data_IF_976974062821
#
_entry.id   IF_976974062821
#
_cell.length_a   1.000
_cell.length_b   1.000
_cell.length_c   1.000
_cell.angle_alpha   90.00
_cell.angle_beta   90.00
_cell.angle_gamma   90.00
#
_symmetry.space_group_name_H-M   'P 1'
#
loop_
_entity.id
_entity.type
_entity.pdbx_description
1 polymer ?
#
# COMPACT_ATOMS: atom_id res chain seq x y z
N UNK A 1 -13.73 22.59 -44.73
CA UNK A 1 -12.39 21.55 -44.80
C UNK A 1 -11.49 21.65 -43.22
N UNK A 2 -11.15 22.62 -42.41
CA UNK A 2 -10.49 22.86 -41.05
C UNK A 2 -10.85 22.18 -40.23
N UNK A 3 -12.63 21.67 -39.78
CA UNK A 3 -12.32 21.29 -38.75
C UNK A 3 -11.89 19.40 -38.80
N UNK A 4 -12.35 18.90 -39.88
CA UNK A 4 -11.93 17.38 -39.32
C UNK A 4 -10.18 17.59 -39.58
N UNK A 5 -9.54 18.65 -40.09
CA UNK A 5 -7.94 18.37 -39.64
C UNK A 5 -7.92 18.78 -37.83
N UNK A 6 -8.39 19.35 -37.37
CA UNK A 6 -8.44 19.98 -35.95
C UNK A 6 -8.54 18.63 -35.21
N UNK A 7 -9.78 17.87 -35.30
CA UNK A 7 -9.89 16.68 -34.87
C UNK A 7 -8.88 15.33 -35.19
N UNK A 8 -8.61 15.29 -36.19
CA UNK A 8 -7.44 14.35 -36.40
C UNK A 8 -6.07 14.67 -35.66
N UNK A 9 -5.67 15.27 -36.06
CA UNK A 9 -4.63 16.44 -35.20
C UNK A 9 -3.87 16.32 -33.64
N UNK A 10 -5.87 16.80 -32.78
CA UNK A 10 -6.13 15.98 -31.71
C UNK A 10 -5.80 14.58 -31.17
N UNK A 11 -6.54 14.19 -31.81
CA UNK A 11 -6.90 12.64 -31.95
C UNK A 11 -5.27 11.82 -31.66
N UNK A 12 -4.10 12.20 -32.91
CA UNK A 12 -3.54 11.82 -33.32
C UNK A 12 -2.11 12.12 -31.90
N UNK A 13 -2.35 13.19 -31.39
CA UNK A 13 -1.69 14.10 -30.52
C UNK A 13 -1.71 13.03 -28.87
N UNK A 14 -2.90 12.43 -28.71
CA UNK A 14 -3.41 11.94 -27.72
C UNK A 14 -3.35 10.50 -27.73
N UNK A 15 -3.18 9.90 -29.05
CA UNK A 15 -2.94 8.38 -29.31
C UNK A 15 -1.07 8.32 -29.35
N UNK A 16 -0.29 9.52 -29.42
CA UNK A 16 1.14 9.99 -29.29
C UNK A 16 1.31 10.01 -28.04
N UNK A 17 0.48 10.65 -27.18
CA UNK A 17 0.80 10.77 -25.61
C UNK A 17 0.51 9.41 -25.19
N UNK A 18 -0.19 8.89 -25.54
CA UNK A 18 -0.86 7.38 -24.77
C UNK A 18 0.77 6.35 -25.06
N UNK A 19 0.62 6.13 -26.48
CA UNK A 19 1.74 5.63 -26.71
C UNK A 19 3.52 6.26 -26.21
N UNK A 20 3.75 7.02 -26.03
CA UNK A 20 4.05 7.57 -25.43
C UNK A 20 4.50 7.44 -23.96
N UNK A 21 3.77 7.43 -22.95
CA UNK A 21 3.36 7.60 -21.79
C UNK A 21 2.95 5.76 -21.48
N UNK A 22 2.95 4.92 -22.40
CA UNK A 22 3.31 3.11 -22.38
C UNK A 22 4.65 2.90 -23.20
N UNK A 23 5.18 3.91 -23.57
CA UNK A 23 6.74 3.38 -23.70
C UNK A 23 7.45 3.95 -23.17
N UNK A 24 6.80 4.95 -21.70
CA UNK A 24 8.13 5.38 -20.58
C UNK A 24 7.53 4.49 -19.78
N UNK A 25 6.57 4.20 -19.44
CA UNK A 25 6.38 2.52 -18.49
C UNK A 25 7.18 1.55 -19.07
N UNK A 26 7.08 0.90 -20.23
CA UNK A 26 7.94 0.32 -20.76
C UNK A 26 9.56 0.40 -20.66
N UNK A 27 10.04 1.38 -19.95
CA UNK A 27 10.97 1.99 -19.90
C UNK A 27 11.03 1.49 -18.25
N UNK A 28 10.05 1.50 -17.62
CA UNK A 28 10.84 1.43 -16.15
C UNK A 28 11.18 -0.40 -16.15
N UNK A 29 12.41 0.01 -15.39
CA UNK A 29 12.94 -0.95 -15.21
C UNK A 29 12.11 -2.16 -13.80
N UNK A 30 12.49 -3.44 -14.55
CA UNK A 30 11.66 -4.57 -13.79
C UNK A 30 11.68 -4.74 -12.40
N UNK A 31 10.39 -4.85 -11.93
CA UNK A 31 10.79 -4.34 -10.57
C UNK A 31 11.70 -4.71 -9.23
N UNK A 32 12.08 -4.39 -8.12
CA UNK A 32 13.04 -4.56 -7.20
C UNK A 32 12.35 -5.34 -6.36
N UNK A 33 11.57 -6.57 -6.30
CA UNK A 33 11.28 -7.36 -5.24
C UNK A 33 12.27 -7.48 -4.11
N UNK A 34 11.63 -6.57 -2.82
CA UNK A 34 12.43 -6.46 -1.25
C UNK A 34 12.00 -7.69 -0.88
N UNK A 35 13.21 -8.70 -0.52
CA UNK A 35 13.00 -9.52 0.12
C UNK A 35 13.63 -9.39 1.91
N UNK A 36 13.06 -10.09 2.88
CA UNK A 36 13.41 -10.29 4.26
C UNK A 36 15.33 -9.55 4.56
N UNK A 37 16.14 -10.62 3.70
CA UNK A 37 17.21 -10.28 4.19
C UNK A 37 17.62 -8.64 3.48
N UNK A 38 17.24 -8.15 2.41
CA UNK A 38 17.53 -6.75 1.98
C UNK A 38 17.07 -5.67 3.35
N UNK A 39 18.07 -4.75 3.41
CA UNK A 39 18.18 -3.78 4.63
C UNK A 39 16.69 -3.05 5.14
N UNK A 40 16.39 -3.05 4.38
CA UNK A 40 14.85 -2.23 4.69
C UNK A 40 13.91 -3.65 4.71
N UNK A 41 13.98 -5.04 4.36
CA UNK A 41 13.30 -6.36 4.66
C UNK A 41 13.97 -6.30 5.81
N UNK A 42 14.34 -5.95 6.64
CA UNK A 42 15.22 -5.97 7.97
C UNK A 42 14.17 -5.32 8.78
N UNK A 43 14.20 -4.25 8.79
CA UNK A 43 12.98 -3.67 9.09
C UNK A 43 11.77 -3.95 9.23
N UNK A 44 11.03 -4.58 8.44
CA UNK A 44 9.92 -4.95 8.41
C UNK A 44 10.19 -6.31 9.35
N UNK A 45 10.98 -6.86 9.31
CA UNK A 45 11.08 -8.32 10.03
C UNK A 45 11.40 -8.13 11.55
N UNK A 46 12.05 -7.26 11.82
CA UNK A 46 12.83 -6.63 13.13
C UNK A 46 11.23 -6.33 14.13
N UNK A 47 10.50 -5.06 13.43
CA UNK A 47 9.42 -4.56 13.47
C UNK A 47 7.88 -5.32 14.12
N UNK A 48 7.81 -6.23 12.27
CA UNK A 48 6.92 -7.35 12.34
C UNK A 48 7.06 -8.42 13.76
N UNK A 49 8.10 -8.47 13.74
CA UNK A 49 8.06 -9.81 15.62
C UNK A 49 7.90 -9.43 16.25
N UNK A 50 7.64 -7.90 16.74
CA UNK A 50 7.57 -7.15 18.20
C UNK A 50 5.48 -7.83 18.23
N UNK A 51 4.99 -8.02 17.06
CA UNK A 51 3.93 -8.17 17.42
C UNK A 51 3.33 -9.60 16.90
N UNK A 52 4.52 -10.09 17.43
CA UNK A 52 4.50 -12.19 16.99
C UNK A 52 3.65 -12.88 17.75
N UNK A 53 3.37 -11.90 18.92
CA UNK A 53 2.81 -12.81 19.87
C UNK A 53 1.12 -12.33 20.19
N UNK A 54 0.78 -11.77 19.26
CA UNK A 54 -0.61 -10.91 19.29
C UNK A 54 -1.35 -11.53 17.63
N UNK A 55 -0.55 -11.45 16.71
CA UNK A 55 -1.28 -11.91 15.13
C UNK A 55 -0.88 -14.12 15.38
N UNK A 56 -2.06 -13.85 15.07
CA UNK A 56 -2.48 -14.94 15.04
C UNK A 56 -1.52 -16.06 14.64
N UNK A 57 -0.92 -17.44 15.07
CA UNK A 57 0.17 -18.35 14.54
C UNK A 57 -0.21 -18.26 12.96
N UNK A 58 -1.03 -18.96 12.58
CA UNK A 58 -1.51 -19.57 11.46
C UNK A 58 -1.74 -17.86 10.51
N UNK A 59 -2.13 -16.69 10.75
CA UNK A 59 -2.07 -15.10 9.64
C UNK A 59 -0.88 -14.75 9.61
N UNK A 60 0.36 -14.80 10.45
CA UNK A 60 1.90 -13.99 10.73
C UNK A 60 2.67 -14.01 9.52
N UNK A 61 2.46 -15.31 8.74
CA UNK A 61 3.40 -15.28 7.61
C UNK A 61 2.86 -14.88 6.07
N UNK A 62 1.28 -14.86 6.05
CA UNK A 62 0.42 -13.95 5.31
C UNK A 62 0.68 -12.98 5.34
N UNK A 63 0.50 -12.11 6.60
CA UNK A 63 0.61 -10.53 7.16
C UNK A 63 1.82 -10.23 6.33
N UNK A 64 3.00 -11.11 7.37
CA UNK A 64 4.75 -10.62 6.87
C UNK A 64 4.67 -10.62 5.12
N UNK A 65 3.55 -11.31 4.32
CA UNK A 65 4.58 -11.70 2.94
C UNK A 65 3.26 -10.75 2.51
N UNK A 66 2.21 -10.18 2.68
CA UNK A 66 1.66 -9.04 2.23
C UNK A 66 2.40 -7.98 2.98
N UNK A 67 2.91 -7.86 3.53
CA UNK A 67 3.61 -6.21 4.15
C UNK A 67 5.19 -6.38 2.70
N UNK A 68 5.73 -7.33 2.68
CA UNK A 68 6.82 -7.12 1.78
C UNK A 68 6.21 -7.24 0.31
N UNK A 69 5.05 -7.59 0.06
CA UNK A 69 4.23 -7.46 -1.68
C UNK A 69 4.18 -5.75 -1.33
N UNK A 70 3.25 -5.31 -0.90
CA UNK A 70 3.01 -3.52 -0.80
C UNK A 70 4.32 -3.05 -0.40
N UNK A 71 4.94 -3.38 0.08
CA UNK A 71 6.18 -2.33 -0.14
C UNK A 71 7.51 -2.79 -1.31
N UNK A 72 7.28 -3.39 -1.79
CA UNK A 72 8.10 -3.56 -3.04
C UNK A 72 6.88 -3.09 -4.66
N UNK A 73 6.17 -2.76 -4.39
CA UNK A 73 5.04 -1.96 -5.16
C UNK A 73 5.17 -0.55 -4.62
N UNK A 74 5.11 -0.17 -2.99
CA UNK A 74 4.77 1.39 -3.12
C UNK A 74 6.66 1.69 -3.33
N UNK A 75 7.57 1.22 -3.04
CA UNK A 75 9.15 1.79 -3.52
C UNK A 75 8.83 1.51 -5.36
N UNK A 76 8.76 1.18 -6.04
CA UNK A 76 8.33 1.14 -7.12
C UNK A 76 7.52 2.85 -7.35
N UNK A 77 6.46 3.11 -6.69
CA UNK A 77 6.30 4.12 -7.55
C UNK A 77 7.09 5.19 -6.48
N UNK A 78 7.32 5.35 -6.07
CA UNK A 78 8.36 6.13 -5.15
C UNK A 78 9.76 6.46 -6.00
N UNK A 79 9.48 6.08 -7.41
CA UNK A 79 10.70 5.81 -7.92
C UNK A 79 11.74 4.61 -8.59
N UNK A 80 11.52 3.45 -7.36
CA UNK A 80 12.12 2.57 -8.14
C UNK A 80 13.37 2.44 -6.95
N UNK A 81 13.87 1.09 -6.99
CA UNK A 81 14.98 0.78 -5.97
C UNK A 81 16.18 1.65 -6.60
N UNK A 82 17.16 2.17 -5.51
CA UNK A 82 18.53 2.93 -5.45
C UNK A 82 17.70 4.28 -5.90
N UNK A 83 16.43 4.54 -6.23
CA UNK A 83 16.60 6.42 -6.25
C UNK A 83 15.69 6.64 -4.99
N UNK A 84 14.76 5.85 -4.63
CA UNK A 84 14.44 6.24 -3.01
C UNK A 84 15.73 5.94 -2.06
N UNK A 85 15.49 6.93 -1.09
CA UNK A 85 16.37 7.37 -0.06
C UNK A 85 16.08 6.20 0.99
N UNK A 86 17.50 5.63 1.83
CA UNK A 86 16.99 4.99 3.25
C UNK A 86 16.02 4.96 3.40
N UNK A 87 15.69 6.49 4.14
CA UNK A 87 14.93 6.74 5.19
C UNK A 87 13.34 7.00 4.79
N UNK A 88 13.12 7.24 3.38
CA UNK A 88 11.75 7.25 3.05
C UNK A 88 11.28 5.47 2.69
N UNK A 89 12.56 4.62 2.30
CA UNK A 89 12.15 3.08 2.51
C UNK A 89 12.05 2.90 3.83
N UNK A 90 12.29 3.49 4.56
CA UNK A 90 12.56 3.05 5.99
C UNK A 90 11.28 3.10 6.82
N UNK A 91 10.31 4.23 6.19
CA UNK A 91 9.08 5.01 6.64
C UNK A 91 8.36 3.91 6.19
N UNK A 92 8.42 3.74 4.85
CA UNK A 92 7.55 2.75 3.65
C UNK A 92 7.31 1.50 5.24
N UNK A 93 8.48 1.07 5.10
CA UNK A 93 8.49 -0.38 5.63
C UNK A 93 7.98 -0.26 6.93
N UNK A 94 7.86 1.16 8.01
CA UNK A 94 7.24 1.21 9.30
C UNK A 94 5.91 1.01 9.00
N UNK A 95 5.19 2.02 8.18
CA UNK A 95 3.96 2.05 8.04
C UNK A 95 3.14 1.25 7.33
N UNK A 96 3.63 0.47 6.58
CA UNK A 96 3.25 -1.36 6.05
C UNK A 96 3.19 -2.23 7.44
N UNK A 97 3.80 -2.03 8.55
CA UNK A 97 4.05 -3.24 9.41
C UNK A 97 2.74 -2.66 10.13
N UNK A 98 2.43 -1.47 10.20
CA UNK A 98 1.32 -1.05 11.38
C UNK A 98 0.09 -1.37 10.19
N UNK A 99 0.17 -0.77 9.36
CA UNK A 99 -1.27 -1.01 8.44
C UNK A 99 -2.38 -1.60 8.77
N UNK A 100 -2.56 -2.59 8.96
CA UNK A 100 -3.36 -3.74 9.28
C UNK A 100 -3.39 -4.01 10.54
N UNK A 101 -2.21 -3.71 11.29
CA UNK A 101 -2.09 -4.64 12.47
C UNK A 101 -3.32 -4.22 13.59
N UNK A 102 -4.27 -3.29 13.69
CA UNK A 102 -5.55 -3.39 13.88
C UNK A 102 -6.33 -3.96 14.04
N UNK A 103 -6.36 -4.79 13.08
CA UNK A 103 -7.03 -6.75 12.70
C UNK A 103 -6.64 -7.18 13.82
N UNK A 104 -5.72 -7.62 14.56
CA UNK A 104 -5.15 -8.03 15.25
C UNK A 104 -5.28 -7.75 16.69
N UNK A 105 -4.64 -6.53 16.52
CA UNK A 105 -4.02 -5.76 18.05
C UNK A 105 -5.40 -5.12 18.93
N UNK A 106 -6.51 -4.58 17.99
CA UNK A 106 -7.87 -4.06 18.46
C UNK A 106 -9.08 -4.86 18.19
N UNK A 107 -8.94 -6.04 17.38
CA UNK A 107 -9.85 -7.28 17.10
C UNK A 107 -10.73 -6.50 16.19
N UNK A 108 -10.97 -5.60 15.48
CA UNK A 108 -11.95 -4.96 14.64
C UNK A 108 -11.79 -4.92 13.36
N UNK A 109 -13.09 -4.54 12.53
CA UNK A 109 -12.73 -4.74 10.75
C UNK A 109 -12.43 -3.30 10.60
N UNK A 110 -13.13 -2.14 11.24
CA UNK A 110 -12.85 -0.79 11.00
C UNK A 110 -11.48 -0.25 11.63
N UNK A 111 -10.26 -1.40 11.33
CA UNK A 111 -9.12 -1.51 11.80
C UNK A 111 -7.92 -0.09 11.71
N UNK A 112 -8.57 0.58 10.41
CA UNK A 112 -7.81 1.75 9.65
C UNK A 112 -7.00 2.86 10.68
N UNK A 113 -7.95 3.28 11.34
CA UNK A 113 -7.69 4.37 12.37
C UNK A 113 -7.03 3.93 13.57
N UNK A 114 -7.30 2.52 14.23
CA UNK A 114 -7.14 1.86 15.20
C UNK A 114 -5.71 1.56 15.29
N UNK A 115 -5.21 1.48 13.63
CA UNK A 115 -3.71 1.09 13.34
C UNK A 115 -3.33 2.38 13.44
N UNK A 116 -3.46 3.60 12.86
CA UNK A 116 -2.83 4.91 12.76
C UNK A 116 -2.69 5.20 14.26
N UNK A 117 -3.18 4.89 15.27
CA UNK A 117 -3.38 5.95 16.52
C UNK A 117 -2.29 4.89 17.06
N UNK A 118 -2.26 3.25 16.94
CA UNK A 118 -1.61 2.74 17.74
C UNK A 118 0.31 2.97 16.95
N UNK A 119 0.73 3.04 15.70
CA UNK A 119 1.44 4.11 14.99
C UNK A 119 1.42 5.34 15.59
N UNK A 120 1.10 6.22 16.46
CA UNK A 120 1.35 7.34 16.75
C UNK A 120 1.54 7.53 17.49
N UNK A 121 1.51 6.54 18.75
CA UNK A 121 1.52 6.11 20.23
C UNK A 121 2.71 5.48 20.39
N UNK A 122 3.15 4.34 19.45
CA UNK A 122 4.25 3.31 19.77
C UNK A 122 5.63 4.14 18.87
N UNK A 123 5.32 5.27 18.03
CA UNK A 123 6.51 5.60 16.96
C UNK A 123 6.75 7.37 17.53
N UNK A 124 6.06 7.70 18.70
CA UNK A 124 6.36 9.14 19.11
C UNK A 124 7.69 9.01 19.81
N UNK A 125 8.69 9.83 19.62
CA UNK A 125 9.87 10.32 19.86
C UNK A 125 10.85 9.12 18.96
N UNK A 126 10.31 8.00 18.34
CA UNK A 126 11.17 8.04 17.34
C UNK A 126 11.17 8.71 16.31
N UNK A 127 10.42 9.29 15.45
CA UNK A 127 9.78 9.64 14.19
C UNK A 127 9.78 11.32 14.55
N UNK A 128 10.61 12.12 13.14
CA UNK A 128 9.96 13.74 13.52
C UNK A 128 8.54 13.84 13.52
N UNK A 129 8.01 15.29 14.09
CA UNK A 129 6.37 14.96 13.46
C UNK A 129 6.05 14.91 11.89
N UNK A 130 6.91 15.90 11.42
CA UNK A 130 6.50 15.32 9.72
C UNK A 130 6.59 13.86 9.23
N UNK A 131 7.74 13.08 9.45
CA UNK A 131 7.68 11.73 9.87
C UNK A 131 6.66 10.89 9.95
N UNK A 132 6.36 11.26 11.27
CA UNK A 132 5.29 10.45 11.72
C UNK A 132 3.86 10.69 11.36
N UNK A 133 3.53 12.01 10.88
CA UNK A 133 2.30 12.49 10.18
C UNK A 133 1.90 11.38 8.61
N UNK A 134 3.41 11.74 7.85
CA UNK A 134 3.50 11.07 6.62
C UNK A 134 3.12 9.38 7.11
N UNK A 135 3.55 9.06 8.11
CA UNK A 135 3.15 7.48 8.70
C UNK A 135 1.92 6.87 8.79
N UNK A 136 1.29 7.65 9.38
CA UNK A 136 -0.13 7.99 9.62
C UNK A 136 -0.63 8.43 9.18
N UNK A 137 -0.73 9.31 8.21
CA UNK A 137 -1.36 9.40 6.84
C UNK A 137 -1.32 8.21 5.84
N UNK A 138 -0.28 7.41 5.45
CA UNK A 138 -0.06 6.29 4.77
C UNK A 138 -0.92 5.09 5.22
N UNK A 139 -1.55 5.19 6.77
CA UNK A 139 -1.96 4.56 7.29
C UNK A 139 -3.11 4.57 7.50
N UNK A 140 -3.70 5.67 7.57
CA UNK A 140 -5.39 5.93 7.13
C UNK A 140 -5.46 6.32 6.23
N UNK A 141 -4.98 6.39 4.96
CA UNK A 141 -5.57 6.57 3.71
C UNK A 141 -4.81 5.58 2.48
N UNK A 142 -4.87 4.08 2.88
CA UNK A 142 -4.11 3.61 1.95
C UNK A 142 -5.30 2.75 1.45
N UNK A 143 -6.58 2.43 2.56
CA UNK A 143 -7.59 2.11 1.50
C UNK A 143 -9.01 3.08 0.76
N UNK A 144 -7.94 4.36 0.65
CA UNK A 144 -8.81 5.43 0.04
C UNK A 144 -8.75 4.93 -1.67
N UNK A 145 -10.34 5.32 -1.84
CA UNK A 145 -10.32 4.85 -3.33
C UNK A 145 -9.56 5.91 -4.38
N UNK A 146 -9.73 7.50 -3.94
CA UNK A 146 -9.61 8.14 -5.03
C UNK A 146 -7.74 8.80 -4.61
N UNK A 147 -7.52 9.15 -5.66
CA UNK A 147 -5.40 9.33 -5.09
C UNK A 147 -5.66 10.36 -3.89
N UNK A 148 -4.44 10.15 -3.10
CA UNK A 148 -4.70 11.54 -2.22
C UNK A 148 -3.22 12.21 -2.79
N UNK A 149 -4.46 14.06 -2.84
CA UNK A 149 -3.74 14.59 -3.51
C UNK A 149 -3.09 16.11 -2.43
N UNK A 150 -3.52 15.93 -1.19
CA UNK A 150 -3.26 16.67 0.18
C UNK A 150 -3.78 18.03 -0.13
N UNK A 151 -4.59 18.16 -0.96
CA UNK A 151 -4.88 20.12 -1.45
C UNK A 151 -5.40 20.46 -0.51
N UNK A 152 -6.21 19.83 0.72
CA UNK A 152 -6.85 20.49 1.87
C UNK A 152 -6.10 20.58 2.90
N UNK A 153 -5.07 20.54 2.80
CA UNK A 153 -3.83 20.50 3.84
C UNK A 153 -2.46 21.39 3.85
N UNK A 154 -2.08 21.55 2.04
CA UNK A 154 -1.46 22.28 1.78
C UNK A 154 0.27 21.43 2.07
N UNK A 155 -0.02 19.99 2.09
CA UNK A 155 1.11 18.97 2.21
C UNK A 155 2.76 19.20 1.40
N UNK A 156 3.39 19.03 1.88
CA UNK A 156 4.83 18.87 0.92
C UNK A 156 4.08 17.62 -0.24
N UNK A 157 4.91 17.90 -1.66
CA UNK A 157 4.52 17.23 -2.48
C UNK A 157 5.55 15.63 -2.58
N UNK A 158 6.69 15.68 -1.52
CA UNK A 158 6.83 14.10 -1.20
C UNK A 158 6.06 13.66 -0.23
N UNK A 159 5.58 14.34 0.66
CA UNK A 159 4.39 13.42 1.25
C UNK A 159 2.99 13.16 0.74
N UNK A 160 2.68 13.56 -0.26
CA UNK A 160 1.83 13.48 -0.81
C UNK A 160 1.91 11.93 -1.63
N UNK A 161 3.15 11.97 -2.48
CA UNK A 161 3.40 10.82 -3.16
C UNK A 161 3.94 9.72 -2.29
N UNK A 162 4.09 10.11 -1.29
CA UNK A 162 4.28 8.57 -0.16
C UNK A 162 3.29 7.96 -0.09
N UNK A 163 2.42 8.88 0.35
CA UNK A 163 0.75 8.29 0.91
C UNK A 163 0.35 7.70 -0.30
N UNK A 164 -0.30 8.39 -1.48
CA UNK A 164 -0.86 7.66 -2.43
C UNK A 164 0.00 6.67 -3.33
N UNK A 165 1.49 6.42 -3.25
CA UNK A 165 1.94 5.39 -3.57
C UNK A 165 2.24 4.25 -2.64
N UNK A 166 1.84 3.93 -1.20
CA UNK A 166 1.63 2.97 -0.83
C UNK A 166 -0.08 2.87 -0.65
N UNK A 167 -0.79 3.56 -0.94
CA UNK A 167 -2.24 3.57 -1.45
C UNK A 167 -2.34 3.05 -2.15
N UNK A 168 -1.81 3.15 -3.66
CA UNK A 168 -1.92 2.03 -4.88
C UNK A 168 -1.55 0.95 -4.84
N UNK A 169 -0.26 0.78 -3.90
CA UNK A 169 0.67 -0.49 -3.46
C UNK A 169 -0.43 -1.37 -2.99
N UNK A 170 -1.01 -1.07 -1.72
CA UNK A 170 -2.11 -2.04 -0.94
C UNK A 170 -3.09 -2.43 -1.83
N UNK A 171 -3.72 -1.30 -2.72
CA UNK A 171 -4.61 -1.40 -3.68
C UNK A 171 -4.40 -2.82 -4.83
N UNK A 172 -3.36 -2.93 -5.07
CA UNK A 172 -2.78 -3.78 -6.19
C UNK A 172 -2.38 -5.02 -5.55
N UNK A 173 -2.27 -5.09 -3.95
CA UNK A 173 -2.49 -6.73 -3.36
C UNK A 173 -3.55 -7.35 -2.51
N UNK A 174 -4.47 -5.93 -2.30
CA UNK A 174 -5.94 -6.28 -1.73
C UNK A 174 -7.23 -6.38 -2.67
N UNK A 175 -6.40 -6.60 -4.32
CA UNK A 175 -7.41 -6.89 -5.30
C UNK A 175 -6.50 -8.01 -6.16
N UNK A 176 -5.85 -8.68 -5.70
CA UNK A 176 -5.28 -9.99 -6.36
C UNK A 176 -4.27 -9.52 -7.59
N UNK A 177 -4.11 -7.85 -8.17
CA UNK A 177 -3.52 -7.60 -9.02
C UNK A 177 -4.34 -6.92 -10.09
N UNK A 178 -5.78 -6.93 -9.78
CA UNK A 178 -6.81 -6.20 -10.72
C UNK A 178 -6.59 -5.10 -10.82
N UNK A 179 -6.95 -4.10 -9.62
CA UNK A 179 -6.27 -2.90 -9.36
C UNK A 179 -4.32 -2.54 -9.94
N UNK A 180 -4.05 -2.56 -10.52
CA UNK A 180 -2.72 -2.59 -11.06
C UNK A 180 -2.15 -0.70 -11.06
N UNK A 181 -2.42 -0.05 -11.32
CA UNK A 181 -2.30 1.65 -11.12
C UNK A 181 -1.16 2.03 -12.30
N UNK A 182 -0.96 0.92 -13.46
CA UNK A 182 0.01 1.32 -14.82
C UNK A 182 1.19 0.08 -14.61
N UNK A 183 1.56 -0.77 -13.27
CA UNK A 183 2.01 -1.48 -13.29
C UNK A 183 1.99 -2.85 -13.84
N UNK A 184 3.47 -3.51 -14.63
CA UNK A 184 3.01 -4.96 -15.21
C UNK A 184 2.30 -5.58 -14.58
N UNK A 185 1.68 -6.44 -15.19
CA UNK A 185 1.09 -8.08 -14.60
C UNK A 185 1.89 -8.75 -14.35
N UNK A 186 3.38 -8.80 -15.48
CA UNK A 186 4.52 -9.51 -15.03
C UNK A 186 5.57 -9.28 -14.01
N UNK A 187 5.92 -8.04 -13.75
CA UNK A 187 6.34 -7.23 -11.91
C UNK A 187 5.79 -8.06 -10.83
N UNK A 188 3.80 -8.21 -10.81
CA UNK A 188 3.39 -8.53 -9.88
C UNK A 188 3.08 -9.84 -10.11
N UNK A 189 3.25 -10.57 -10.65
CA UNK A 189 3.56 -11.87 -10.81
C UNK A 189 5.35 -12.34 -10.57
N UNK A 190 6.30 -11.43 -10.55
CA UNK A 190 7.35 -11.87 -9.67
C UNK A 190 7.36 -11.44 -8.24
N UNK A 191 6.43 -10.58 -7.81
CA UNK A 191 6.70 -9.95 -6.55
C UNK A 191 5.95 -11.35 -5.83
N UNK A 192 4.74 -11.80 -6.05
CA UNK A 192 3.62 -12.82 -5.81
C UNK A 192 4.75 -14.22 -6.02
N UNK A 193 5.83 -14.34 -7.18
CA UNK A 193 5.96 -15.55 -7.06
C UNK A 193 7.38 -15.77 -5.58
N UNK A 194 7.95 -15.04 -5.54
CA UNK A 194 9.04 -14.53 -4.02
C UNK A 194 7.88 -14.81 -2.94
N UNK A 195 7.10 -14.02 -2.54
CA UNK A 195 6.28 -13.47 -1.62
C UNK A 195 4.86 -14.28 -1.39
N UNK A 196 4.58 -15.24 -1.59
CA UNK A 196 3.16 -16.21 -2.06
C UNK A 196 1.99 -15.88 -0.87
N UNK A 197 0.83 -15.66 -1.50
CA UNK A 197 -0.49 -15.49 -0.25
C UNK A 197 -0.08 -15.80 0.94
N UNK A 198 0.21 -17.21 1.44
CA UNK A 198 0.66 -17.98 2.46
C UNK A 198 -0.59 -17.77 3.45
N UNK A 199 -1.87 -17.64 2.94
CA UNK A 199 -3.42 -17.62 3.24
C UNK A 199 -3.70 -16.47 3.65
N UNK A 200 -3.25 -15.05 3.43
CA UNK A 200 -3.76 -13.92 3.54
C UNK A 200 -4.97 -13.41 3.11
N UNK A 201 -5.03 -14.09 1.85
CA UNK A 201 -6.65 -13.74 1.65
C UNK A 201 -7.82 -14.52 2.49
N UNK A 202 -7.26 -15.90 2.97
CA UNK A 202 -8.24 -16.55 3.69
C UNK A 202 -8.56 -15.87 5.07
N UNK A 203 -7.02 -15.27 5.63
CA UNK A 203 -7.19 -14.70 7.12
C UNK A 203 -8.17 -13.39 6.97
N UNK A 204 -8.16 -12.51 5.67
CA UNK A 204 -9.28 -11.99 5.40
C UNK A 204 -10.51 -11.79 5.20
N UNK A 205 -10.77 -12.75 4.72
CA UNK A 205 -12.37 -13.44 4.50
C UNK A 205 -13.20 -13.86 5.86
N UNK A 206 -11.50 -14.37 7.10
CA UNK A 206 -12.14 -15.12 8.05
C UNK A 206 -12.30 -14.15 9.19
N UNK A 207 -11.59 -13.09 9.04
CA UNK A 207 -11.86 -12.28 10.29
C UNK A 207 -12.89 -11.46 10.86
N UNK A 208 -13.52 -11.19 9.59
CA UNK A 208 -14.91 -10.68 10.24
C UNK A 208 -16.28 -12.05 10.75
N UNK A 209 -16.28 -13.18 10.54
CA UNK A 209 -16.87 -14.42 10.57
C UNK A 209 -15.91 -14.78 12.05
N UNK A 210 -14.68 -14.55 12.44
CA UNK A 210 -14.21 -14.68 13.37
C UNK A 210 -14.12 -13.73 14.57
N UNK A 211 -14.53 -12.49 14.67
CA UNK A 211 -14.95 -11.50 15.54
C UNK A 211 -16.29 -11.62 15.96
N UNK A 212 -17.31 -11.77 14.66
CA UNK A 212 -18.69 -11.21 14.92
C UNK A 212 -19.71 -12.55 14.57
N UNK A 213 -19.06 -13.53 14.26
CA UNK A 213 -19.50 -14.38 13.51
C UNK A 213 -20.23 -13.87 12.57
N UNK A 214 -21.69 -14.63 12.25
CA UNK A 214 -22.11 -14.34 10.91
C UNK A 214 -22.74 -13.28 10.64
N UNK A 215 -22.70 -11.94 11.84
CA UNK A 215 -23.50 -10.98 11.70
C UNK A 215 -22.73 -10.17 10.64
N UNK A 216 -23.41 -10.70 9.09
CA UNK A 216 -23.61 -9.65 8.01
C UNK A 216 -23.08 -8.20 8.21
N UNK A 217 -24.54 -7.61 9.09
CA UNK A 217 -24.88 -6.30 8.91
C UNK A 217 -23.49 -5.63 9.54
N UNK A 218 -23.44 -6.35 10.81
CA UNK A 218 -22.15 -5.54 11.58
C UNK A 218 -20.90 -5.63 10.98
N UNK A 219 -20.42 -6.92 10.02
CA UNK A 219 -19.35 -6.75 9.28
C UNK A 219 -19.09 -5.78 8.10
N UNK A 220 -20.71 -5.66 7.61
CA UNK A 220 -20.29 -5.04 6.25
C UNK A 220 -20.29 -3.25 6.90
N UNK A 221 -21.06 -3.08 7.87
CA UNK A 221 -21.24 -1.72 8.27
C UNK A 221 -19.33 -1.43 9.07
N UNK A 222 -18.88 -2.17 9.29
CA UNK A 222 -17.55 -1.54 10.03
C UNK A 222 -16.06 -1.35 8.45
N UNK A 223 -16.48 -2.28 7.66
CA UNK A 223 -15.89 -2.56 6.33
C UNK A 223 -16.48 -1.22 5.30
N UNK A 224 -17.58 -0.69 5.76
CA UNK A 224 -17.77 0.61 4.93
C UNK A 224 -16.49 1.79 5.75
N UNK A 225 -16.74 1.39 7.02
CA UNK A 225 -15.40 2.81 7.61
C UNK A 225 -14.17 2.85 6.88
N UNK A 226 -13.81 1.85 6.51
CA UNK A 226 -12.38 1.52 6.05
C UNK A 226 -11.83 2.48 4.79
N UNK A 227 -13.08 1.89 3.99
CA UNK A 227 -13.24 2.73 2.43
C UNK A 227 -13.31 4.16 1.94
N UNK A 228 -14.66 5.14 3.55
CA UNK A 228 -14.63 6.31 2.91
C UNK A 228 -13.54 6.90 3.52
N UNK A 229 -12.33 7.10 3.85
CA UNK A 229 -11.23 8.12 4.61
C UNK A 229 -10.69 8.72 3.22
#
# INVERSE_FOLDING_TARGET
>A
MGFAKTVAVVSLTLVLAYAIRRLADSRQATIHVVRKGDEVGQVVTTRLNSFRSVIDAGDFDGYRNHVLRVLSYALHFLGGHGRVDARTSELAAIALVYHDIGLWTDARLDYVVPSGHRAADELEGELTEDELAMVVDAIVYHHKITPFDGKDEALDPEHVAFVDAIRKADWIDATMGTVHHGMARADIDRVYAVHPPAGFYTTLAAIGPRLYGYNVPRIMWELAQIVYL
#
